data_IF_997685649059
#
_entry.id   IF_997685649059
#
_cell.length_a   1.000
_cell.length_b   1.000
_cell.length_c   1.000
_cell.angle_alpha   90.00
_cell.angle_beta   90.00
_cell.angle_gamma   90.00
#
_symmetry.space_group_name_H-M   'P 1'
#
loop_
_entity.id
_entity.type
_entity.pdbx_description
1 polymer ?
#
# COMPACT_ATOMS: atom_id res chain seq x y z
N UNK A 1 66.59 17.25 -30.70
CA UNK A 1 65.29 18.26 -31.37
C UNK A 1 64.08 17.91 -30.54
N UNK A 2 63.62 18.83 -29.11
CA UNK A 2 62.78 18.51 -28.25
C UNK A 2 61.89 19.38 -28.83
N UNK A 3 60.39 19.03 -29.17
CA UNK A 3 58.99 19.92 -29.57
C UNK A 3 58.60 19.64 -28.18
N UNK A 4 58.91 20.78 -27.34
CA UNK A 4 58.03 21.54 -26.22
C UNK A 4 56.53 21.96 -27.15
N UNK A 5 55.04 21.41 -26.28
CA UNK A 5 53.88 21.31 -26.83
C UNK A 5 53.30 22.67 -25.67
N UNK A 6 53.36 23.65 -25.53
CA UNK A 6 52.69 24.88 -24.86
C UNK A 6 51.49 24.92 -25.50
N UNK A 7 50.66 24.19 -23.99
CA UNK A 7 48.84 23.96 -24.21
C UNK A 7 48.27 25.20 -23.44
N UNK A 8 47.85 26.73 -23.52
CA UNK A 8 47.01 27.66 -23.11
C UNK A 8 46.15 27.05 -22.07
N UNK A 9 46.89 27.58 -21.11
CA UNK A 9 45.82 27.48 -19.68
C UNK A 9 44.49 27.79 -20.04
N UNK A 10 43.47 27.09 -20.20
CA UNK A 10 41.96 27.58 -20.58
C UNK A 10 41.60 27.22 -19.19
N UNK A 11 41.59 28.67 -18.60
CA UNK A 11 40.77 28.66 -17.31
C UNK A 11 39.03 28.85 -17.36
N UNK A 12 39.18 27.55 -17.09
CA UNK A 12 37.37 27.01 -17.00
C UNK A 12 36.57 27.81 -16.35
N UNK A 13 35.90 29.24 -15.87
CA UNK A 13 35.45 29.62 -15.10
C UNK A 13 34.40 28.59 -14.17
N UNK A 14 34.63 28.50 -12.81
CA UNK A 14 34.01 27.64 -12.10
C UNK A 14 32.56 28.09 -11.76
N UNK A 15 31.86 27.98 -12.34
CA UNK A 15 30.34 28.19 -12.46
C UNK A 15 29.78 27.25 -11.68
N UNK A 16 29.66 27.31 -10.02
CA UNK A 16 29.92 27.36 -8.88
C UNK A 16 27.88 27.06 -9.14
N UNK A 17 27.39 25.82 -9.47
CA UNK A 17 26.09 25.79 -9.23
C UNK A 17 25.82 25.48 -8.27
N UNK A 18 24.70 26.11 -7.24
CA UNK A 18 24.41 25.39 -5.86
C UNK A 18 24.02 24.63 -6.29
N UNK A 19 24.62 23.31 -6.45
CA UNK A 19 24.00 22.17 -5.93
C UNK A 19 23.80 22.13 -4.56
N UNK A 20 22.10 21.58 -4.33
CA UNK A 20 21.55 21.55 -3.69
C UNK A 20 22.00 20.42 -2.41
N UNK A 21 21.64 20.33 -1.06
CA UNK A 21 22.39 18.79 -0.83
C UNK A 21 22.19 17.35 -1.54
N UNK A 22 23.18 16.65 -1.08
CA UNK A 22 22.76 15.58 -2.47
C UNK A 22 21.69 14.72 -1.72
N UNK A 23 20.67 14.59 -2.88
CA UNK A 23 19.68 13.46 -2.48
C UNK A 23 20.00 12.22 -2.01
N UNK A 24 18.84 11.48 -0.74
CA UNK A 24 19.22 10.61 0.05
C UNK A 24 19.22 9.43 -0.75
N UNK A 25 20.21 8.29 -0.59
CA UNK A 25 20.58 7.47 -1.40
C UNK A 25 19.23 6.66 -1.03
N UNK A 26 18.86 6.14 -2.22
CA UNK A 26 17.66 5.57 -2.83
C UNK A 26 18.36 4.01 -2.24
N UNK A 27 19.36 3.84 -2.42
CA UNK A 27 19.70 2.36 -2.17
C UNK A 27 19.54 1.46 -0.97
N UNK A 28 19.54 2.71 0.35
CA UNK A 28 19.56 2.53 1.45
C UNK A 28 18.61 2.06 1.65
N UNK A 29 17.41 2.19 1.71
CA UNK A 29 15.98 1.12 1.71
C UNK A 29 15.38 0.44 0.65
N UNK A 30 15.38 1.11 -0.59
CA UNK A 30 14.54 -0.15 -1.38
C UNK A 30 15.08 -1.64 -1.57
N UNK A 31 16.49 -1.20 -1.49
CA UNK A 31 17.24 -2.53 -1.64
C UNK A 31 16.56 -3.81 -0.71
N UNK A 32 16.02 -3.35 0.54
CA UNK A 32 15.51 -3.99 1.36
C UNK A 32 14.21 -4.99 1.07
N UNK A 33 13.48 -4.34 0.21
CA UNK A 33 12.40 -5.19 -0.35
C UNK A 33 13.03 -5.63 -2.13
N UNK A 34 13.48 -4.48 -2.71
CA UNK A 34 13.81 -4.96 -4.04
C UNK A 34 15.16 -5.55 -4.12
N UNK A 35 15.36 -6.58 -3.61
CA UNK A 35 16.63 -7.49 -3.71
C UNK A 35 16.55 -8.61 -4.19
N UNK A 36 17.77 -9.65 -4.80
CA UNK A 36 17.46 -10.72 -5.36
C UNK A 36 16.82 -12.15 -4.38
N UNK A 37 16.53 -12.35 -3.14
CA UNK A 37 15.92 -12.95 -2.01
C UNK A 37 14.70 -13.63 -2.80
N UNK A 38 13.83 -14.35 -2.29
CA UNK A 38 12.45 -14.87 -3.06
C UNK A 38 11.56 -14.43 -2.06
N UNK A 39 11.66 -13.24 -0.40
CA UNK A 39 10.49 -13.07 0.44
C UNK A 39 8.91 -12.95 -0.65
N UNK A 40 9.66 -11.69 -1.48
CA UNK A 40 8.07 -11.05 -2.38
C UNK A 40 8.05 -11.88 -3.20
N UNK A 41 8.70 -12.63 -3.86
CA UNK A 41 8.26 -13.81 -4.88
C UNK A 41 7.62 -14.62 -4.64
N UNK A 42 7.60 -15.44 -3.63
CA UNK A 42 6.96 -16.47 -2.88
C UNK A 42 4.94 -16.00 -2.10
N UNK A 43 5.60 -14.82 -1.85
CA UNK A 43 4.26 -13.88 -1.07
C UNK A 43 3.13 -13.72 -1.92
N UNK A 44 3.98 -13.51 -3.71
CA UNK A 44 3.25 -12.92 -4.36
C UNK A 44 2.63 -14.47 -5.43
N UNK A 45 3.01 -15.43 -5.54
CA UNK A 45 2.95 -16.86 -5.83
C UNK A 45 1.89 -17.38 -4.92
N UNK A 46 1.94 -17.27 -2.88
CA UNK A 46 1.06 -17.15 -2.56
C UNK A 46 -0.66 -16.86 -2.99
N UNK A 47 -0.24 -15.33 -2.74
CA UNK A 47 -1.53 -14.35 -3.00
C UNK A 47 -1.85 -14.69 -4.25
N UNK A 48 -1.42 -15.23 -5.44
CA UNK A 48 -2.11 -15.44 -6.67
C UNK A 48 -3.00 -16.82 -6.79
N UNK A 49 -2.46 -17.51 -5.45
CA UNK A 49 -3.75 -18.54 -5.53
C UNK A 49 -4.94 -18.30 -4.45
N UNK A 50 -5.20 -17.07 -3.80
CA UNK A 50 -6.34 -16.28 -2.82
C UNK A 50 -7.39 -16.01 -4.49
N UNK A 51 -8.59 -16.34 -3.91
CA UNK A 51 -9.77 -15.83 -3.79
C UNK A 51 -9.27 -14.07 -3.98
N UNK A 52 -9.10 -13.23 -3.23
CA UNK A 52 -8.53 -12.18 -3.70
C UNK A 52 -8.16 -11.52 -4.92
N UNK A 53 -7.09 -12.77 -5.19
CA UNK A 53 -6.39 -12.25 -6.64
C UNK A 53 -7.36 -12.53 -8.13
N UNK A 54 -8.51 -13.39 -7.43
CA UNK A 54 -9.37 -13.27 -9.14
C UNK A 54 -9.77 -12.14 -9.54
N UNK A 55 -10.02 -11.10 -8.54
CA UNK A 55 -10.89 -9.84 -9.04
C UNK A 55 -12.13 -9.87 -9.56
N UNK A 56 -13.13 -11.00 -9.23
CA UNK A 56 -14.33 -11.36 -10.10
C UNK A 56 -15.18 -10.09 -9.33
N UNK A 57 -14.86 -9.72 -8.00
CA UNK A 57 -15.77 -8.50 -7.93
C UNK A 57 -15.52 -6.84 -7.47
N UNK A 58 -14.00 -6.47 -8.29
CA UNK A 58 -13.20 -5.36 -8.19
C UNK A 58 -14.08 -4.46 -9.19
N UNK A 59 -15.21 -5.21 -9.29
CA UNK A 59 -16.24 -3.68 -10.86
C UNK A 59 -17.32 -3.44 -9.72
N UNK A 60 -17.23 -3.91 -8.28
CA UNK A 60 -18.20 -3.16 -6.88
C UNK A 60 -17.52 -2.52 -6.67
N UNK A 61 -17.35 -1.17 -6.67
CA UNK A 61 -16.53 0.08 -6.77
C UNK A 61 -18.07 1.22 -6.49
N UNK A 62 -19.09 0.89 -6.34
CA UNK A 62 -19.93 1.83 -5.55
C UNK A 62 -19.47 2.04 -3.89
N UNK A 63 -19.97 3.16 -3.42
CA UNK A 63 -19.76 3.71 -2.26
C UNK A 63 -19.56 2.75 -0.79
N UNK A 64 -20.80 1.71 -1.07
CA UNK A 64 -21.04 1.46 0.01
C UNK A 64 -20.65 0.23 -0.01
N UNK A 65 -20.11 -0.50 -1.27
CA UNK A 65 -19.60 -1.62 -1.67
C UNK A 65 -17.56 -1.65 -1.85
N UNK A 66 -17.34 -0.67 -1.90
CA UNK A 66 -15.54 -0.96 -2.37
C UNK A 66 -15.04 -0.40 -1.15
N UNK A 67 -15.17 -0.37 0.24
CA UNK A 67 -14.71 -0.91 1.16
C UNK A 67 -14.26 -2.17 1.28
N UNK A 68 -14.87 -3.16 0.78
CA UNK A 68 -14.58 -4.90 0.71
C UNK A 68 -14.03 -5.24 -0.67
N UNK A 69 -14.27 -4.52 -1.68
CA UNK A 69 -14.09 -5.35 -3.05
C UNK A 69 -13.45 -4.31 -3.98
N UNK A 70 -12.59 -3.51 -3.43
CA UNK A 70 -11.52 -2.67 -4.12
C UNK A 70 -10.17 -2.19 -2.93
N UNK A 71 -9.14 -2.16 -3.42
CA UNK A 71 -8.27 -1.69 -2.75
C UNK A 71 -7.93 -0.49 -2.02
N UNK A 72 -8.80 0.33 -2.81
CA UNK A 72 -8.95 2.03 -2.47
C UNK A 72 -9.59 2.31 -1.78
N UNK A 73 -10.40 1.38 -1.68
CA UNK A 73 -11.65 1.97 -0.69
C UNK A 73 -11.56 1.07 0.43
N UNK A 74 -11.06 0.20 0.49
CA UNK A 74 -10.67 -0.45 1.70
C UNK A 74 -9.75 0.46 2.27
N UNK A 75 -8.47 0.88 1.92
CA UNK A 75 -7.32 1.98 1.78
C UNK A 75 -8.14 3.60 2.29
N UNK A 76 -9.02 3.90 1.86
CA UNK A 76 -9.99 5.12 2.28
C UNK A 76 -10.71 4.92 3.54
N UNK A 77 -11.32 3.62 3.79
CA UNK A 77 -12.30 3.98 4.92
C UNK A 77 -11.29 3.06 5.84
N UNK A 78 -10.22 2.61 6.36
CA UNK A 78 -9.45 2.47 7.36
C UNK A 78 -8.92 3.57 7.52
N UNK A 79 -8.43 4.31 6.60
CA UNK A 79 -8.01 5.96 7.03
C UNK A 79 -8.86 6.86 7.47
N UNK A 80 -10.26 6.94 7.24
CA UNK A 80 -10.94 7.42 7.58
C UNK A 80 -11.68 6.99 8.86
N UNK A 81 -11.81 5.76 9.39
CA UNK A 81 -12.30 5.24 10.33
C UNK A 81 -13.52 5.06 9.59
N UNK A 82 -14.28 5.25 8.67
CA UNK A 82 -15.63 4.72 7.95
C UNK A 82 -15.90 3.23 7.33
N UNK A 83 -17.20 2.91 7.34
CA UNK A 83 -17.52 1.80 6.38
C UNK A 83 -18.10 2.38 5.25
N UNK A 84 -18.07 3.43 4.33
CA UNK A 84 -18.24 3.81 3.18
C UNK A 84 -17.35 4.87 2.97
N UNK A 85 -17.15 4.81 1.30
CA UNK A 85 -16.54 5.72 0.55
C UNK A 85 -17.28 6.98 0.57
N UNK A 86 -16.05 8.04 0.21
CA UNK A 86 -16.56 9.19 0.20
C UNK A 86 -17.12 9.63 -1.18
N UNK A 87 -16.89 8.86 -2.12
CA UNK A 87 -17.36 8.68 -3.89
C UNK A 87 -17.08 7.12 -4.22
N UNK A 88 -18.02 6.62 -5.31
CA UNK A 88 -17.01 5.78 -6.23
C UNK A 88 -15.98 5.52 -6.70
N UNK A 89 -15.04 4.42 -6.59
CA UNK A 89 -13.83 4.16 -6.87
C UNK A 89 -13.52 4.24 -7.98
N UNK A 90 -13.14 5.18 -8.96
CA UNK A 90 -13.07 5.52 -10.36
C UNK A 90 -12.36 4.51 -11.00
N UNK A 91 -11.01 4.21 -10.66
CA UNK A 91 -10.08 2.93 -10.81
C UNK A 91 -9.64 1.99 -9.61
N UNK A 92 -11.00 1.44 -9.82
CA UNK A 92 -10.76 -0.26 -8.70
C UNK A 92 -9.61 -0.81 -8.92
N UNK A 93 -8.73 -1.36 -8.13
CA UNK A 93 -8.02 -2.54 -8.07
C UNK A 93 -7.98 -3.23 -7.20
N UNK A 94 -8.15 -4.64 -7.59
CA UNK A 94 -8.43 -6.23 -6.75
C UNK A 94 -7.71 -6.30 -5.55
N UNK A 95 -8.29 -6.42 -4.56
CA UNK A 95 -7.92 -6.83 -3.14
C UNK A 95 -6.56 -7.25 -3.26
N UNK A 96 -5.40 -6.69 -2.98
CA UNK A 96 -3.61 -6.91 -2.98
C UNK A 96 -2.83 -6.55 -1.95
N UNK A 97 -1.62 -6.76 -2.23
CA UNK A 97 -0.77 -6.44 -1.22
C UNK A 97 -0.64 -5.09 -0.33
N UNK A 98 -1.17 -3.82 -1.24
CA UNK A 98 -0.90 -2.48 -0.63
C UNK A 98 -2.58 -2.55 0.29
N UNK A 99 -3.47 -3.17 -0.28
CA UNK A 99 -4.73 -3.71 1.08
C UNK A 99 -4.29 -3.39 1.99
N UNK A 100 -3.67 -4.42 2.63
CA UNK A 100 -3.81 -5.36 3.61
C UNK A 100 -2.09 -4.61 4.23
N UNK A 101 -0.93 -4.40 3.60
CA UNK A 101 0.08 -3.81 3.70
C UNK A 101 0.36 -2.28 3.81
N UNK A 102 0.90 -1.65 4.11
CA UNK A 102 1.37 -0.44 3.81
C UNK A 102 2.67 0.19 2.79
N UNK A 103 2.70 -0.87 1.92
CA UNK A 103 4.07 -0.95 1.10
C UNK A 103 4.06 0.37 0.38
N UNK A 104 4.69 0.92 -0.04
CA UNK A 104 5.63 2.50 -0.77
C UNK A 104 4.81 3.55 -0.04
N UNK A 105 4.42 3.33 1.21
CA UNK A 105 4.29 4.89 1.98
C UNK A 105 4.40 5.41 2.84
N UNK A 106 5.77 4.56 3.55
CA UNK A 106 7.14 5.01 4.11
C UNK A 106 8.25 4.63 3.68
N UNK A 107 8.18 4.23 2.70
CA UNK A 107 9.49 3.40 1.96
C UNK A 107 11.28 3.30 2.98
N UNK A 108 10.47 2.55 3.80
CA UNK A 108 11.23 1.76 4.56
C UNK A 108 11.10 0.05 5.06
N UNK A 109 11.49 -0.06 6.16
CA UNK A 109 10.96 -1.72 6.85
C UNK A 109 9.90 -1.38 7.42
N UNK A 110 9.04 -0.72 7.68
CA UNK A 110 7.66 -0.07 8.26
C UNK A 110 6.29 -0.57 7.35
N UNK A 111 6.76 -0.84 5.90
CA UNK A 111 6.06 -0.71 4.72
C UNK A 111 5.54 -2.43 4.79
N UNK A 112 6.37 -3.23 5.38
CA UNK A 112 5.75 -4.55 5.70
C UNK A 112 4.47 -4.33 6.80
N UNK A 113 4.17 -3.80 7.58
CA UNK A 113 3.40 -3.57 8.45
C UNK A 113 2.04 -4.10 8.13
N UNK A 114 0.95 -4.41 8.60
CA UNK A 114 -0.58 -4.24 8.28
C UNK A 114 -0.84 -2.81 8.29
N UNK A 115 -2.10 -2.33 8.02
CA UNK A 115 -2.56 -0.96 7.44
C UNK A 115 -3.53 -0.79 9.05
N UNK A 116 -3.89 -1.79 8.80
CA UNK A 116 -4.47 -1.79 10.65
C UNK A 116 -4.18 -2.93 11.37
N UNK A 117 -4.63 -3.13 12.61
CA UNK A 117 -4.59 -3.86 13.89
C UNK A 117 -5.19 -3.86 15.08
N UNK A 118 -5.39 -2.43 14.81
CA UNK A 118 -7.04 -2.01 15.68
C UNK A 118 -7.75 -3.01 16.00
N UNK A 119 -8.73 -3.25 17.03
CA UNK A 119 -9.90 -3.57 17.12
C UNK A 119 -11.45 -2.94 16.82
N UNK A 120 -11.90 -4.08 15.89
CA UNK A 120 -12.87 -3.80 14.89
C UNK A 120 -14.29 -3.89 15.41
N UNK A 121 -15.37 -2.60 15.15
CA UNK A 121 -16.60 -2.79 15.48
C UNK A 121 -17.45 -3.39 14.55
N UNK A 122 -18.33 -4.82 15.27
CA UNK A 122 -18.99 -5.00 13.91
C UNK A 122 -20.01 -4.50 13.66
N UNK A 123 -20.59 -4.56 12.48
CA UNK A 123 -21.26 -3.48 11.85
C UNK A 123 -22.71 -3.99 12.18
N UNK A 124 -23.14 -5.36 12.78
CA UNK A 124 -24.53 -5.92 12.87
C UNK A 124 -25.20 -5.53 14.17
N UNK A 125 -23.47 -5.66 14.93
CA UNK A 125 -24.07 -5.64 16.97
C UNK A 125 -23.67 -4.33 17.54
N UNK A 126 -22.50 -4.14 17.14
CA UNK A 126 -21.64 -2.63 17.23
C UNK A 126 -20.91 -3.22 18.45
N UNK A 127 -20.52 -4.64 18.62
CA UNK A 127 -19.68 -5.06 19.97
C UNK A 127 -18.05 -4.99 19.11
N UNK A 128 -17.32 -4.53 20.03
CA UNK A 128 -15.74 -4.68 19.67
C UNK A 128 -15.25 -6.10 19.63
N UNK A 129 -14.24 -6.68 18.46
CA UNK A 129 -13.51 -7.84 18.76
C UNK A 129 -12.33 -7.40 18.23
N UNK A 130 -11.13 -8.37 19.04
CA UNK A 130 -10.06 -8.11 19.06
C UNK A 130 -9.27 -9.31 18.69
N UNK A 131 -9.05 -9.59 17.40
CA UNK A 131 -8.57 -11.28 16.92
C UNK A 131 -6.89 -10.58 16.70
N UNK A 132 -6.19 -9.44 17.23
CA UNK A 132 -4.61 -9.26 16.52
C UNK A 132 -4.83 -8.58 15.39
N UNK A 133 -3.73 -9.58 14.55
CA UNK A 133 -3.38 -9.20 13.00
C UNK A 133 -4.76 -9.61 12.66
N UNK A 134 -5.65 -10.67 13.08
CA UNK A 134 -6.79 -10.81 12.12
C UNK A 134 -7.94 -9.84 12.25
N UNK A 135 -8.15 -8.72 12.69
CA UNK A 135 -8.49 -7.90 12.73
C UNK A 135 -8.67 -6.68 11.38
N UNK A 136 -7.46 -6.57 11.04
CA UNK A 136 -7.26 -6.47 9.48
C UNK A 136 -8.45 -7.19 8.31
N UNK A 137 -9.10 -8.49 7.98
CA UNK A 137 -9.54 -9.24 7.55
C UNK A 137 -10.85 -9.18 8.23
N UNK A 138 -11.41 -8.77 9.40
CA UNK A 138 -12.61 -8.49 10.21
C UNK A 138 -13.13 -7.42 9.09
N UNK A 139 -12.59 -6.36 9.11
CA UNK A 139 -13.04 -5.42 8.25
C UNK A 139 -13.61 -5.32 6.93
N UNK A 140 -13.11 -6.23 6.30
CA UNK A 140 -14.10 -6.81 5.40
C UNK A 140 -15.29 -7.69 5.51
N UNK A 141 -14.61 -9.04 6.29
CA UNK A 141 -15.37 -10.30 6.77
C UNK A 141 -16.47 -10.61 7.58
N UNK A 142 -17.25 -9.38 7.77
CA UNK A 142 -18.22 -8.88 8.48
C UNK A 142 -19.30 -9.48 7.64
N UNK A 143 -20.63 -10.36 8.02
CA UNK A 143 -21.91 -10.22 7.50
C UNK A 143 -22.28 -8.41 6.80
N UNK A 144 -23.10 -8.42 6.18
CA UNK A 144 -23.71 -7.05 5.51
C UNK A 144 -24.69 -7.36 6.52
N UNK A 145 -25.59 -5.72 7.20
CA UNK A 145 -26.88 -5.90 8.05
C UNK A 145 -27.89 -6.15 6.60
N UNK A 146 -28.50 -7.11 7.20
CA UNK A 146 -30.37 -7.62 6.52
C UNK A 146 -31.25 -6.80 7.34
N UNK A 147 -31.92 -6.68 6.02
CA UNK A 147 -33.04 -5.66 6.28
C UNK A 147 -33.81 -6.75 7.36
N UNK A 148 -33.93 -6.38 8.81
CA UNK A 148 -34.52 -7.01 9.51
C UNK A 148 -33.40 -8.33 10.54
N UNK A 149 -32.87 -8.00 11.81
CA UNK A 149 -32.17 -9.22 12.16
C UNK A 149 -33.37 -10.30 13.01
N UNK A 150 -32.98 -11.39 12.72
CA UNK A 150 -33.74 -12.54 12.64
C UNK A 150 -33.72 -12.23 14.71
N UNK A 151 -34.99 -12.42 15.53
CA UNK A 151 -34.72 -12.19 16.38
C UNK A 151 -34.59 -13.62 17.08
N UNK A 152 -33.94 -14.27 17.65
CA UNK A 152 -33.08 -14.90 18.56
C UNK A 152 -34.17 -14.80 19.95
#
# INVERSE_FOLDING_TARGET
>A
MGIRFFLPAITVPLLIACEGPPGADANATCTQCHNSGSLIVSATEQWRTSIHASGENTDRNATTCAMCHTSEGFRECITSGKTVTSASISNPSSIGCRTCHKIHESYDTSDWELRTKSPVQLMITGETLNQGKGNLCINCHQPRIPDQLPIL
#
